data_IF_925332361729
#
_entry.id   IF_925332361729
#
_cell.length_a   1.000
_cell.length_b   1.000
_cell.length_c   1.000
_cell.angle_alpha   90.00
_cell.angle_beta   90.00
_cell.angle_gamma   90.00
#
_symmetry.space_group_name_H-M   'P 1'
#
loop_
_entity.id
_entity.type
_entity.pdbx_description
1 polymer ?
#
# COMPACT_ATOMS: atom_id res chain seq x y z
N UNK A 1 -3.10 85.80 6.82
CA UNK A 1 -3.26 85.26 5.73
C UNK A 1 -2.36 84.16 5.98
N UNK A 2 -3.05 83.10 6.22
CA UNK A 2 -2.50 81.82 6.26
C UNK A 2 -3.45 80.61 7.05
N UNK A 3 -4.52 80.16 6.38
CA UNK A 3 -6.05 79.62 7.06
C UNK A 3 -5.59 77.64 6.45
N UNK A 4 -4.94 77.49 8.06
CA UNK A 4 -4.87 75.93 7.03
C UNK A 4 -5.85 74.49 8.47
N UNK A 5 -6.72 74.42 8.10
CA UNK A 5 -8.25 73.81 8.08
C UNK A 5 -8.23 72.59 9.23
N UNK A 6 -7.94 72.60 10.34
CA UNK A 6 -7.16 71.48 10.72
C UNK A 6 -8.56 71.47 12.29
N UNK A 7 -9.71 71.94 12.38
CA UNK A 7 -9.98 72.20 13.95
C UNK A 7 -11.61 72.80 13.84
N UNK A 8 -12.27 72.03 13.30
CA UNK A 8 -13.81 71.80 13.09
C UNK A 8 -14.07 70.39 12.75
N UNK A 9 -14.96 69.09 13.27
CA UNK A 9 -15.80 69.77 14.73
C UNK A 9 -15.40 68.33 15.58
N UNK A 10 -15.74 68.68 16.78
CA UNK A 10 -15.62 67.84 17.62
C UNK A 10 -16.98 67.76 18.42
N UNK A 11 -17.75 66.55 18.58
CA UNK A 11 -18.83 66.34 18.59
C UNK A 11 -18.88 65.09 19.22
N UNK A 12 -18.37 64.25 20.20
CA UNK A 12 -18.16 63.24 21.04
C UNK A 12 -19.17 63.21 22.24
N UNK A 13 -20.02 62.78 22.36
CA UNK A 13 -20.92 61.89 23.23
C UNK A 13 -21.25 61.17 23.31
N UNK A 14 -21.91 59.95 23.54
CA UNK A 14 -21.36 59.12 24.91
C UNK A 14 -21.14 57.61 25.12
N UNK A 15 -20.36 57.53 25.99
CA UNK A 15 -19.96 56.43 26.65
C UNK A 15 -20.91 55.39 26.92
N UNK A 16 -20.55 54.22 26.68
CA UNK A 16 -20.81 53.41 27.63
C UNK A 16 -20.57 51.45 26.73
N UNK A 17 -19.52 51.08 27.38
CA UNK A 17 -19.37 49.38 26.87
C UNK A 17 -20.36 48.60 26.32
N UNK A 18 -19.93 47.52 25.26
CA UNK A 18 -20.31 45.78 25.63
C UNK A 18 -19.50 45.42 24.46
N UNK A 19 -18.45 44.27 24.93
CA UNK A 19 -17.69 43.24 23.99
C UNK A 19 -18.89 42.69 22.35
N UNK A 20 -18.14 42.27 21.62
CA UNK A 20 -18.58 41.42 20.92
C UNK A 20 -19.55 41.91 19.71
N UNK A 21 -19.33 41.72 18.05
CA UNK A 21 -18.84 40.72 17.49
C UNK A 21 -17.96 41.07 16.39
N UNK A 22 -16.96 40.93 15.61
CA UNK A 22 -16.68 40.71 14.61
C UNK A 22 -17.24 39.74 13.51
N UNK A 23 -18.21 40.32 12.97
CA UNK A 23 -18.78 39.57 11.81
C UNK A 23 -17.75 39.62 11.05
N UNK A 24 -17.09 38.88 10.30
CA UNK A 24 -17.36 38.60 8.67
C UNK A 24 -16.76 36.92 8.93
N UNK A 25 -17.54 36.08 9.12
CA UNK A 25 -17.70 34.67 9.28
C UNK A 25 -18.70 34.05 8.05
N UNK A 26 -19.85 34.36 7.41
CA UNK A 26 -20.32 33.78 6.96
C UNK A 26 -20.33 33.66 5.28
N UNK A 27 -19.37 34.50 4.73
CA UNK A 27 -18.94 34.28 3.38
C UNK A 27 -17.48 33.69 3.21
N UNK A 28 -16.71 32.98 4.65
CA UNK A 28 -15.52 32.70 4.21
C UNK A 28 -15.54 30.78 4.75
N UNK A 29 -16.26 30.33 4.89
CA UNK A 29 -16.49 28.93 5.16
C UNK A 29 -17.39 27.74 4.46
N UNK A 30 -17.50 28.28 3.11
CA UNK A 30 -17.88 27.27 1.91
C UNK A 30 -16.65 27.46 1.13
N UNK A 31 -15.44 27.80 1.40
CA UNK A 31 -14.37 26.96 1.08
C UNK A 31 -13.95 25.44 1.60
N UNK A 32 -15.17 24.52 1.37
CA UNK A 32 -15.50 23.75 2.21
C UNK A 32 -14.29 22.51 1.50
N UNK A 33 -13.22 22.33 1.91
CA UNK A 33 -12.48 21.26 1.09
C UNK A 33 -12.56 20.55 0.26
N UNK A 34 -12.29 20.66 -0.87
CA UNK A 34 -12.41 20.59 -1.89
C UNK A 34 -11.29 19.23 -2.22
N UNK A 35 -12.12 17.74 -2.97
CA UNK A 35 -11.06 17.03 -2.47
C UNK A 35 -9.99 17.18 -3.67
N UNK A 36 -8.83 16.86 -3.56
CA UNK A 36 -7.38 16.56 -4.51
C UNK A 36 -8.24 16.37 -5.99
N UNK A 37 -8.65 15.12 -5.94
CA UNK A 37 -9.41 15.00 -7.26
C UNK A 37 -10.41 15.99 -7.88
N UNK A 38 -11.36 16.64 -7.41
CA UNK A 38 -11.77 18.22 -8.28
C UNK A 38 -10.77 19.16 -8.40
N UNK A 39 -10.13 19.08 -7.54
CA UNK A 39 -8.91 20.18 -7.33
C UNK A 39 -8.34 20.00 -8.75
N UNK A 40 -7.79 18.52 -9.60
CA UNK A 40 -7.09 18.29 -10.52
C UNK A 40 -7.83 18.09 -11.74
N UNK A 41 -9.37 18.17 -11.90
CA UNK A 41 -10.38 18.01 -12.64
C UNK A 41 -10.25 19.35 -13.45
N UNK A 42 -10.02 19.94 -12.59
CA UNK A 42 -10.61 21.84 -12.05
C UNK A 42 -9.30 22.54 -13.04
N UNK A 43 -8.23 22.05 -12.29
CA UNK A 43 -6.59 22.64 -12.75
C UNK A 43 -7.05 22.32 -14.67
N UNK A 44 -6.95 20.91 -15.10
CA UNK A 44 -7.02 20.42 -16.29
C UNK A 44 -7.77 21.04 -17.31
N UNK A 45 -8.98 21.54 -16.24
CA UNK A 45 -10.13 22.66 -17.51
C UNK A 45 -9.79 23.87 -17.43
N UNK A 46 -9.17 24.13 -16.31
CA UNK A 46 -8.39 25.71 -16.78
C UNK A 46 -7.31 25.87 -17.68
N UNK A 47 -6.12 24.18 -18.01
CA UNK A 47 -5.04 24.48 -18.57
C UNK A 47 -5.73 24.20 -19.96
N UNK A 48 -6.56 23.58 -20.28
CA UNK A 48 -7.43 23.94 -21.54
C UNK A 48 -8.12 24.45 -22.11
N UNK A 49 -8.44 25.60 -20.80
CA UNK A 49 -9.28 26.88 -21.44
C UNK A 49 -7.96 27.91 -21.60
N UNK A 50 -6.65 27.74 -21.20
CA UNK A 50 -5.65 28.66 -21.44
C UNK A 50 -5.08 27.65 -22.92
N UNK A 51 -5.25 26.86 -23.52
CA UNK A 51 -4.61 26.38 -24.67
C UNK A 51 -3.58 25.42 -24.42
N UNK A 52 -3.21 25.72 -23.13
CA UNK A 52 -1.82 24.98 -22.42
C UNK A 52 -2.32 22.99 -22.53
N UNK A 53 -2.61 22.59 -23.29
CA UNK A 53 -3.17 21.16 -23.61
C UNK A 53 -2.13 19.53 -23.18
N UNK A 54 -1.23 20.19 -23.25
CA UNK A 54 0.11 19.20 -22.96
C UNK A 54 -0.11 18.91 -21.34
N UNK A 55 -0.19 20.24 -20.38
CA UNK A 55 -0.25 20.48 -19.21
C UNK A 55 -1.55 19.51 -18.57
N UNK A 56 -2.64 20.33 -19.58
CA UNK A 56 -4.33 19.68 -19.45
C UNK A 56 -3.81 17.97 -19.44
N UNK A 57 -3.26 17.10 -20.28
CA UNK A 57 -3.36 16.18 -20.30
C UNK A 57 -2.55 15.32 -18.80
N UNK A 58 -1.17 16.17 -18.69
CA UNK A 58 -0.55 15.57 -17.59
C UNK A 58 -1.28 15.67 -16.61
N UNK A 59 -1.91 16.95 -15.96
CA UNK A 59 -2.88 16.87 -15.00
C UNK A 59 -3.83 15.79 -14.81
N UNK A 60 -4.49 15.43 -16.07
CA UNK A 60 -5.72 14.07 -16.07
C UNK A 60 -5.20 13.08 -15.80
N UNK A 61 -3.91 13.15 -16.47
CA UNK A 61 -3.23 11.61 -16.07
C UNK A 61 -3.07 10.62 -14.80
N UNK A 62 -2.86 12.55 -13.43
CA UNK A 62 -2.72 12.49 -12.29
C UNK A 62 -4.33 12.07 -11.24
N UNK A 63 -4.64 12.89 -11.81
CA UNK A 63 -6.56 12.85 -11.78
C UNK A 63 -7.33 10.66 -12.11
N UNK A 64 -6.49 10.66 -13.11
CA UNK A 64 -6.86 9.03 -12.87
C UNK A 64 -6.17 8.31 -12.37
N UNK A 65 -4.42 8.58 -11.83
CA UNK A 65 -3.66 7.82 -11.48
C UNK A 65 -4.52 7.73 -9.79
N UNK A 66 -4.54 8.91 -9.08
CA UNK A 66 -5.12 8.81 -7.70
C UNK A 66 -6.65 8.85 -7.27
N UNK A 67 -7.76 8.46 -8.56
CA UNK A 67 -8.98 7.74 -8.64
C UNK A 67 -8.92 7.06 -9.37
N UNK A 68 -8.54 5.79 -9.59
CA UNK A 68 -8.75 5.13 -11.16
C UNK A 68 -10.11 4.37 -10.94
N UNK A 69 -11.23 4.78 -10.54
CA UNK A 69 -12.50 4.26 -10.60
C UNK A 69 -13.89 5.01 -10.49
N UNK A 70 -12.61 6.76 -10.61
CA UNK A 70 -13.66 7.82 -10.80
C UNK A 70 -13.89 8.00 -12.45
N UNK A 71 -15.43 7.95 -12.80
CA UNK A 71 -15.83 7.77 -14.44
C UNK A 71 -15.57 9.12 -14.75
N UNK A 72 -15.58 10.35 -13.99
CA UNK A 72 -15.87 11.55 -14.72
C UNK A 72 -13.94 11.96 -15.46
N UNK A 73 -12.76 11.34 -14.52
CA UNK A 73 -11.91 11.59 -14.88
C UNK A 73 -11.56 10.48 -15.68
N UNK A 74 -11.61 9.80 -16.00
CA UNK A 74 -11.61 8.72 -16.80
C UNK A 74 -11.93 9.09 -18.63
N UNK A 75 -12.91 9.85 -18.55
CA UNK A 75 -14.46 10.01 -19.43
C UNK A 75 -13.20 11.70 -19.97
N UNK A 76 -13.30 12.55 -19.17
CA UNK A 76 -12.33 13.79 -19.29
C UNK A 76 -11.02 13.56 -19.94
N UNK A 77 -10.20 12.65 -19.57
CA UNK A 77 -9.40 11.97 -20.20
C UNK A 77 -9.05 11.69 -21.86
N UNK A 78 -10.02 10.77 -21.89
CA UNK A 78 -10.34 10.31 -23.00
C UNK A 78 -11.18 11.12 -24.64
N UNK A 79 -11.58 11.90 -23.65
CA UNK A 79 -12.08 13.28 -24.42
C UNK A 79 -10.78 14.32 -25.01
N UNK A 80 -10.26 14.75 -23.81
CA UNK A 80 -9.02 15.45 -24.44
C UNK A 80 -7.84 14.66 -25.34
N UNK A 81 -8.05 13.29 -25.35
CA UNK A 81 -6.77 12.47 -26.04
C UNK A 81 -7.59 12.34 -27.61
N UNK A 82 -8.81 11.88 -27.52
CA UNK A 82 -9.61 12.19 -28.56
C UNK A 82 -9.88 13.59 -29.63
N UNK A 83 -9.61 14.78 -28.88
CA UNK A 83 -9.45 15.88 -29.17
C UNK A 83 -8.67 16.18 -29.59
N UNK A 84 -7.37 15.72 -29.04
CA UNK A 84 -5.75 15.46 -29.85
C UNK A 84 -5.15 14.80 -30.92
N UNK A 85 -6.28 13.97 -31.24
CA UNK A 85 -6.17 13.31 -32.53
C UNK A 85 -5.74 11.94 -32.26
N UNK A 86 -5.44 11.74 -30.74
CA UNK A 86 -5.15 10.34 -30.22
C UNK A 86 -6.47 9.62 -30.01
N UNK A 87 -7.17 8.70 -30.73
CA UNK A 87 -7.70 7.94 -30.73
C UNK A 87 -7.91 6.62 -30.16
N UNK A 88 -6.16 6.20 -30.25
CA UNK A 88 -5.86 4.85 -29.71
C UNK A 88 -6.02 4.94 -28.19
N UNK A 89 -5.22 6.43 -27.80
CA UNK A 89 -5.22 6.58 -26.43
C UNK A 89 -6.45 6.96 -25.77
N UNK A 90 -7.69 7.49 -26.09
CA UNK A 90 -8.77 7.56 -26.26
C UNK A 90 -9.40 6.09 -25.86
N UNK A 91 -9.20 5.48 -26.62
CA UNK A 91 -10.19 4.09 -26.44
C UNK A 91 -9.33 3.18 -25.46
N UNK A 92 -7.99 3.41 -24.97
CA UNK A 92 -7.06 2.53 -24.26
C UNK A 92 -7.39 3.12 -22.62
N UNK A 93 -7.93 4.65 -23.05
CA UNK A 93 -8.81 5.09 -21.55
C UNK A 93 -10.17 4.58 -21.18
N UNK A 94 -10.78 3.87 -22.01
CA UNK A 94 -12.13 3.74 -21.71
C UNK A 94 -11.91 2.46 -21.26
N UNK A 95 -11.19 1.48 -21.91
CA UNK A 95 -10.78 0.02 -21.63
C UNK A 95 -9.83 0.02 -20.27
N UNK A 96 -9.17 1.11 -19.88
CA UNK A 96 -8.46 1.20 -18.35
C UNK A 96 -9.94 1.24 -17.70
N UNK A 97 -10.72 2.05 -17.98
CA UNK A 97 -11.86 2.50 -16.90
C UNK A 97 -12.52 0.70 -16.62
N UNK A 98 -13.03 0.55 -18.00
CA UNK A 98 -13.80 -1.14 -18.03
C UNK A 98 -12.91 -1.78 -16.95
N UNK A 99 -11.33 -2.30 -17.36
CA UNK A 99 -10.46 -3.41 -16.27
C UNK A 99 -10.62 -3.10 -14.85
N UNK A 100 -10.91 -1.97 -14.55
CA UNK A 100 -10.95 -1.15 -12.91
C UNK A 100 -12.29 -1.84 -12.47
N UNK A 101 -12.87 -1.77 -13.20
CA UNK A 101 -14.76 -2.30 -12.53
C UNK A 101 -15.01 -3.64 -12.75
N UNK A 102 -14.33 -4.70 -13.37
CA UNK A 102 -14.29 -6.13 -13.58
C UNK A 102 -14.05 -6.61 -11.90
N UNK A 103 -12.60 -5.99 -11.60
CA UNK A 103 -12.74 -7.06 -10.17
C UNK A 103 -13.19 -6.29 -9.03
N UNK A 104 -13.94 -5.57 -9.54
CA UNK A 104 -15.26 -4.53 -8.57
C UNK A 104 -16.25 -5.50 -8.43
N UNK A 105 -16.42 -6.32 -9.48
CA UNK A 105 -17.77 -6.73 -9.35
C UNK A 105 -18.56 -6.03 -10.56
N UNK A 106 -18.64 -4.56 -10.67
CA UNK A 106 -19.26 -3.93 -11.05
C UNK A 106 -19.31 -4.22 -12.75
N UNK A 107 -20.04 -5.09 -12.90
CA UNK A 107 -20.09 -5.29 -14.46
C UNK A 107 -20.86 -4.40 -14.94
N UNK A 108 -22.00 -4.36 -14.37
CA UNK A 108 -22.80 -3.12 -14.63
C UNK A 108 -22.42 -1.88 -15.30
N UNK A 109 -21.69 -1.39 -14.71
CA UNK A 109 -20.62 0.21 -14.83
C UNK A 109 -19.83 -0.69 -16.59
N UNK A 110 -19.18 -1.35 -15.76
CA UNK A 110 -17.95 -1.81 -17.01
C UNK A 110 -18.86 -1.78 -18.51
N UNK A 111 -19.95 -2.57 -18.88
CA UNK A 111 -20.73 -2.69 -19.72
C UNK A 111 -21.26 -0.97 -20.24
N UNK A 112 -22.18 -0.57 -19.60
CA UNK A 112 -22.02 1.18 -19.54
C UNK A 112 -21.36 1.96 -20.16
N UNK A 113 -20.13 1.39 -19.39
CA UNK A 113 -18.68 2.74 -20.28
C UNK A 113 -18.11 1.92 -21.58
N UNK A 114 -18.22 0.64 -21.87
CA UNK A 114 -18.33 -0.02 -23.01
C UNK A 114 -19.54 0.85 -24.31
N UNK A 115 -20.23 0.25 -23.95
CA UNK A 115 -21.57 1.35 -24.62
C UNK A 115 -21.10 2.42 -25.21
N UNK A 116 -20.54 3.21 -23.89
CA UNK A 116 -20.76 4.97 -24.26
C UNK A 116 -19.18 5.10 -25.41
N UNK A 117 -18.06 4.07 -24.77
CA UNK A 117 -17.24 4.76 -25.23
C UNK A 117 -16.90 4.08 -27.62
N UNK A 118 -18.07 2.98 -27.15
CA UNK A 118 -18.15 2.50 -28.66
C UNK A 118 -19.12 3.13 -29.39
N UNK A 119 -20.20 3.85 -28.70
CA UNK A 119 -20.69 4.89 -29.55
C UNK A 119 -19.91 6.13 -29.94
N UNK A 120 -19.19 6.28 -28.61
CA UNK A 120 -18.10 7.53 -29.35
C UNK A 120 -17.34 7.23 -30.64
N UNK A 121 -16.46 6.01 -30.19
CA UNK A 121 -15.03 6.03 -31.27
C UNK A 121 -15.68 4.59 -31.76
N UNK A 122 -16.68 4.19 -31.94
CA UNK A 122 -16.83 3.20 -32.96
C UNK A 122 -15.70 1.67 -32.45
N UNK A 123 -16.08 0.60 -33.56
CA UNK A 123 -15.79 -0.29 -33.15
C UNK A 123 -14.09 -0.54 -32.79
N UNK A 124 -13.32 0.09 -31.80
CA UNK A 124 -12.23 0.03 -31.75
C UNK A 124 -11.58 -1.48 -30.92
N UNK A 125 -10.48 -1.41 -31.53
CA UNK A 125 -9.84 -3.00 -31.22
C UNK A 125 -9.94 -2.90 -29.28
N UNK A 126 -9.05 -2.11 -28.91
CA UNK A 126 -9.16 -2.17 -27.40
C UNK A 126 -10.59 -1.94 -26.81
N UNK A 127 -11.80 -1.44 -26.91
CA UNK A 127 -12.83 -1.68 -26.51
C UNK A 127 -13.60 -3.17 -27.07
N UNK A 128 -13.09 -3.86 -27.89
CA UNK A 128 -13.62 -5.05 -28.37
C UNK A 128 -12.79 -5.97 -27.46
N UNK A 129 -11.96 -5.68 -27.11
CA UNK A 129 -10.96 -6.93 -25.87
C UNK A 129 -11.63 -6.63 -24.39
N UNK A 130 -11.82 -5.10 -24.45
CA UNK A 130 -12.44 -4.82 -22.79
C UNK A 130 -13.91 -5.35 -22.93
N UNK A 131 -14.33 -5.37 -23.99
CA UNK A 131 -15.63 -6.89 -24.00
C UNK A 131 -15.91 -8.14 -24.12
N UNK A 132 -14.39 -8.83 -24.74
CA UNK A 132 -14.11 -10.01 -24.00
C UNK A 132 -14.08 -10.37 -22.86
N UNK A 133 -13.44 -9.01 -22.03
CA UNK A 133 -13.36 -9.67 -20.21
C UNK A 133 -14.17 -9.01 -20.02
N UNK A 134 -15.45 -8.38 -20.29
CA UNK A 134 -16.57 -8.53 -19.42
C UNK A 134 -17.83 -9.55 -19.74
N UNK A 135 -17.30 -10.14 -21.48
CA UNK A 135 -18.67 -11.61 -21.69
C UNK A 135 -17.77 -12.14 -20.17
N UNK A 136 -16.73 -12.90 -20.28
CA UNK A 136 -15.83 -13.37 -19.63
C UNK A 136 -16.03 -13.91 -17.76
N UNK A 137 -16.54 -11.79 -17.36
CA UNK A 137 -16.83 -11.66 -15.82
C UNK A 137 -17.90 -11.93 -16.12
N UNK A 138 -18.99 -11.48 -16.77
CA UNK A 138 -20.58 -12.03 -16.60
C UNK A 138 -20.92 -13.78 -16.27
N UNK A 139 -20.13 -14.44 -17.13
CA UNK A 139 -19.86 -15.76 -17.50
C UNK A 139 -19.58 -16.65 -16.34
N UNK A 140 -18.59 -16.35 -15.48
CA UNK A 140 -18.14 -16.50 -13.86
C UNK A 140 -19.35 -16.26 -12.87
N UNK A 141 -20.30 -15.00 -13.04
CA UNK A 141 -21.35 -15.06 -12.26
C UNK A 141 -22.34 -15.82 -12.33
N UNK A 142 -22.63 -16.79 -13.53
CA UNK A 142 -23.33 -17.74 -13.16
C UNK A 142 -22.22 -19.10 -12.75
N UNK A 143 -22.81 -20.10 -11.89
CA UNK A 143 -22.13 -21.32 -11.94
C UNK A 143 -22.97 -22.03 -13.14
N UNK A 144 -22.27 -22.34 -14.35
CA UNK A 144 -22.55 -23.40 -15.07
C UNK A 144 -22.14 -24.77 -14.94
N UNK A 145 -22.81 -25.55 -14.91
CA UNK A 145 -22.52 -27.06 -15.73
C UNK A 145 -21.45 -27.24 -15.86
N UNK A 146 -20.62 -26.50 -16.18
CA UNK A 146 -19.09 -26.79 -17.45
C UNK A 146 -18.29 -26.93 -16.34
N UNK A 147 -17.40 -28.38 -16.12
CA UNK A 147 -16.34 -29.25 -16.12
C UNK A 147 -15.53 -28.63 -17.22
N UNK A 148 -14.95 -26.97 -16.42
CA UNK A 148 -13.44 -26.57 -17.31
C UNK A 148 -12.80 -26.36 -14.97
N UNK A 149 -11.75 -27.35 -15.47
CA UNK A 149 -11.04 -26.76 -14.52
C UNK A 149 -10.45 -25.96 -14.54
N UNK A 150 -10.85 -24.64 -13.77
CA UNK A 150 -10.19 -23.69 -13.18
C UNK A 150 -8.76 -24.58 -12.52
N UNK A 151 -7.74 -24.03 -12.61
CA UNK A 151 -6.78 -23.59 -11.86
C UNK A 151 -7.14 -23.30 -10.10
N UNK A 152 -8.01 -24.23 -8.87
CA UNK A 152 -8.03 -24.11 -8.57
C UNK A 152 -7.32 -23.57 -7.53
N UNK A 153 -7.81 -21.84 -6.77
CA UNK A 153 -6.84 -21.38 -6.41
C UNK A 153 -7.04 -22.46 -5.13
N UNK A 154 -6.03 -23.16 -4.69
CA UNK A 154 -5.43 -23.89 -3.50
C UNK A 154 -6.33 -23.52 -2.65
N UNK A 155 -7.13 -24.50 -2.03
CA UNK A 155 -8.40 -24.04 -0.67
C UNK A 155 -7.26 -23.26 0.37
N UNK A 156 -7.37 -22.14 0.56
CA UNK A 156 -6.69 -21.35 1.47
C UNK A 156 -6.14 -22.85 2.73
N UNK A 157 -5.28 -23.02 2.58
CA UNK A 157 -4.46 -24.06 3.14
C UNK A 157 -4.22 -23.38 4.40
N UNK A 158 -4.35 -23.74 5.96
CA UNK A 158 -3.31 -23.30 7.22
C UNK A 158 -2.29 -24.02 6.82
N UNK A 159 -1.26 -23.44 6.28
CA UNK A 159 0.18 -23.99 6.57
C UNK A 159 0.21 -23.30 7.82
N UNK A 160 0.74 -25.11 8.16
CA UNK A 160 1.90 -25.29 9.90
C UNK A 160 2.77 -24.09 10.23
N UNK A 161 2.81 -23.55 10.94
CA UNK A 161 3.87 -22.20 11.29
C UNK A 161 5.43 -23.22 11.66
N UNK A 162 6.69 -23.23 10.75
CA UNK A 162 7.67 -23.57 11.21
C UNK A 162 8.21 -22.51 12.76
N UNK A 163 8.28 -23.49 13.90
CA UNK A 163 8.93 -23.20 15.00
C UNK A 163 10.62 -22.79 14.26
N UNK A 164 10.74 -21.42 15.03
CA UNK A 164 12.27 -21.16 15.05
C UNK A 164 12.06 -20.80 17.11
N UNK A 165 13.63 -20.79 17.23
CA UNK A 165 13.72 -20.08 18.33
C UNK A 165 14.88 -19.23 18.33
N UNK A 166 15.26 -18.13 18.63
CA UNK A 166 16.36 -17.04 18.17
C UNK A 166 17.70 -16.75 19.75
N UNK A 167 18.52 -16.71 19.53
CA UNK A 167 19.59 -15.61 20.30
C UNK A 167 19.94 -14.01 19.14
N UNK A 168 19.54 -12.95 20.08
CA UNK A 168 20.67 -11.79 19.34
C UNK A 168 21.46 -11.81 19.54
N UNK A 169 22.74 -11.70 19.10
CA UNK A 169 23.92 -10.89 18.95
C UNK A 169 24.28 -9.61 19.06
N UNK A 170 25.99 -9.78 19.45
CA UNK A 170 26.53 -7.75 19.39
C UNK A 170 27.80 -7.93 19.15
N UNK A 171 28.31 -7.23 18.36
CA UNK A 171 30.09 -7.49 17.93
C UNK A 171 30.34 -5.66 18.31
N UNK A 172 29.33 -4.81 18.82
CA UNK A 172 29.32 -3.43 19.10
C UNK A 172 29.24 -2.31 17.75
N UNK A 173 29.24 -2.96 16.61
CA UNK A 173 28.74 -1.89 15.57
C UNK A 173 27.72 -2.99 14.71
N UNK A 174 27.55 -4.31 15.11
CA UNK A 174 26.59 -4.88 13.64
C UNK A 174 25.85 -5.44 14.86
N UNK A 175 24.33 -5.81 14.70
CA UNK A 175 23.41 -6.93 15.48
C UNK A 175 23.12 -7.76 14.55
N UNK A 176 23.13 -8.94 15.26
CA UNK A 176 22.46 -10.62 13.97
C UNK A 176 21.59 -11.60 14.99
N UNK A 177 20.55 -12.21 14.52
CA UNK A 177 19.72 -12.99 14.97
C UNK A 177 20.29 -14.29 14.35
N UNK A 178 20.48 -14.89 15.59
CA UNK A 178 20.64 -16.42 15.20
C UNK A 178 19.41 -17.53 15.02
N UNK A 179 18.94 -17.87 14.11
CA UNK A 179 17.67 -19.05 14.60
C UNK A 179 18.20 -20.58 14.83
N UNK A 180 17.45 -20.92 15.13
CA UNK A 180 17.80 -22.29 15.35
C UNK A 180 16.19 -23.08 15.23
N UNK A 181 16.03 -24.05 15.13
CA UNK A 181 14.58 -24.57 14.71
C UNK A 181 14.21 -25.58 13.77
N UNK A 182 13.07 -25.62 13.15
CA UNK A 182 12.23 -26.63 11.75
C UNK A 182 12.46 -28.13 12.75
N UNK A 183 11.37 -29.02 12.58
CA UNK A 183 11.33 -30.33 12.53
C UNK A 183 11.38 -31.32 11.87
N UNK A 184 11.61 -32.45 12.38
CA UNK A 184 11.47 -33.51 11.08
C UNK A 184 10.24 -33.58 10.26
N UNK A 185 9.36 -32.97 10.47
CA UNK A 185 8.47 -32.64 9.64
C UNK A 185 8.50 -31.68 9.06
N UNK A 186 8.70 -30.33 9.17
CA UNK A 186 9.15 -29.11 8.77
C UNK A 186 10.47 -28.79 8.65
N UNK A 187 11.12 -29.45 7.80
CA UNK A 187 12.53 -29.60 7.63
C UNK A 187 12.68 -28.22 6.66
N UNK A 188 13.29 -27.15 7.35
CA UNK A 188 13.88 -25.61 6.80
C UNK A 188 14.76 -25.74 5.70
N UNK A 189 14.72 -25.11 4.54
CA UNK A 189 16.11 -25.23 3.28
C UNK A 189 16.77 -23.77 3.74
N UNK A 190 15.71 -23.23 3.49
CA UNK A 190 16.53 -21.67 3.01
C UNK A 190 14.92 -20.59 4.16
N UNK A 191 16.29 -19.39 4.24
CA UNK A 191 14.99 -18.66 5.35
C UNK A 191 14.90 -17.54 5.07
N UNK A 192 13.92 -16.15 4.90
CA UNK A 192 13.41 -14.75 3.98
C UNK A 192 13.42 -13.85 5.38
N UNK A 193 14.23 -12.82 5.55
CA UNK A 193 13.47 -11.70 5.89
C UNK A 193 12.74 -10.61 4.89
N UNK A 194 11.55 -10.52 5.36
CA UNK A 194 10.26 -9.62 4.72
C UNK A 194 10.29 -8.27 5.37
N UNK A 195 9.64 -6.91 4.78
CA UNK A 195 10.00 -6.12 5.12
C UNK A 195 8.45 -5.59 5.82
N UNK A 196 7.41 -4.14 6.11
CA UNK A 196 5.95 -4.33 6.24
C UNK A 196 5.51 -3.88 4.98
N UNK A 197 6.04 -3.78 3.60
CA UNK A 197 5.37 -4.09 2.34
C UNK A 197 5.69 -5.37 1.87
N UNK A 198 6.02 -6.59 2.73
CA UNK A 198 6.61 -7.44 2.19
C UNK A 198 7.57 -8.12 1.10
N UNK A 199 8.62 -6.77 0.77
CA UNK A 199 9.56 -7.21 0.19
C UNK A 199 10.47 -7.99 0.69
N UNK A 200 10.98 -8.80 0.08
CA UNK A 200 12.38 -9.20 0.68
C UNK A 200 13.49 -8.76 0.67
N UNK A 201 14.22 -8.38 2.26
CA UNK A 201 15.21 -7.86 2.42
C UNK A 201 16.35 -8.52 2.12
N UNK A 202 16.20 -10.25 2.88
CA UNK A 202 17.27 -11.01 2.72
C UNK A 202 16.95 -12.41 2.36
N UNK A 203 17.55 -13.28 2.10
CA UNK A 203 17.51 -14.68 1.73
C UNK A 203 18.85 -15.37 2.16
N UNK A 204 18.93 -16.40 2.84
CA UNK A 204 19.58 -17.34 3.82
C UNK A 204 19.19 -18.76 3.24
N UNK A 205 20.26 -19.71 3.43
CA UNK A 205 20.04 -20.93 3.62
C UNK A 205 20.46 -21.30 4.63
N UNK A 206 20.07 -22.56 5.41
CA UNK A 206 19.68 -23.24 7.12
C UNK A 206 21.01 -23.52 6.70
N UNK A 207 21.62 -24.20 7.31
CA UNK A 207 23.12 -25.00 8.01
C UNK A 207 21.75 -26.61 8.62
N UNK A 208 21.56 -27.57 8.46
CA UNK A 208 21.32 -28.85 8.93
C UNK A 208 21.88 -29.19 10.27
N UNK A 209 21.26 -29.06 11.20
CA UNK A 209 21.42 -29.73 12.08
C UNK A 209 21.92 -31.64 12.48
N UNK A 210 23.26 -31.66 12.72
CA UNK A 210 22.91 -33.71 13.02
C UNK A 210 22.53 -33.67 14.45
N UNK A 211 21.61 -35.15 13.96
CA UNK A 211 21.22 -35.86 15.22
C UNK A 211 22.01 -35.57 16.57
N UNK A 212 21.48 -35.03 17.66
CA UNK A 212 22.19 -34.47 19.00
C UNK A 212 23.31 -33.54 18.67
N UNK A 213 23.86 -32.60 17.66
CA UNK A 213 24.32 -31.47 17.85
C UNK A 213 23.36 -30.72 18.43
N UNK A 214 24.22 -29.94 19.69
CA UNK A 214 23.36 -28.69 20.35
C UNK A 214 23.87 -27.56 19.60
N UNK A 215 22.45 -27.18 19.40
CA UNK A 215 22.91 -25.17 18.72
C UNK A 215 23.18 -24.76 19.43
N UNK A 216 22.81 -23.00 19.22
CA UNK A 216 23.54 -22.01 20.03
C UNK A 216 22.74 -21.12 21.30
N UNK A 217 21.06 -21.60 20.60
CA UNK A 217 20.11 -21.05 20.96
C UNK A 217 19.66 -21.76 22.55
N UNK A 218 19.14 -21.47 23.69
CA UNK A 218 18.87 -21.83 25.18
C UNK A 218 17.45 -23.42 24.43
N UNK A 219 17.80 -23.83 24.64
CA UNK A 219 17.10 -25.36 24.61
C UNK A 219 15.82 -24.57 25.97
N UNK A 220 14.54 -24.90 25.11
CA UNK A 220 13.62 -24.27 26.21
C UNK A 220 13.39 -26.10 26.63
N UNK A 221 13.27 -26.22 28.11
CA UNK A 221 12.46 -27.68 28.62
C UNK A 221 11.16 -28.27 27.93
N UNK A 222 10.99 -29.23 26.81
CA UNK A 222 10.04 -30.08 26.63
C UNK A 222 9.75 -29.88 24.88
N UNK A 223 10.88 -28.63 24.38
CA UNK A 223 10.79 -28.38 22.82
C UNK A 223 11.93 -29.18 22.34
N UNK A 224 11.28 -29.77 21.21
CA UNK A 224 11.66 -30.80 19.85
C UNK A 224 13.62 -30.05 19.85
N UNK A 225 14.69 -30.65 19.74
CA UNK A 225 15.58 -30.08 19.19
C UNK A 225 15.41 -29.52 17.50
N UNK A 226 16.03 -28.27 17.11
CA UNK A 226 15.70 -27.95 16.06
C UNK A 226 16.92 -28.52 14.74
N UNK A 227 16.39 -28.69 14.05
CA UNK A 227 16.83 -29.91 13.30
C UNK A 227 17.97 -28.68 11.90
N UNK A 228 17.60 -27.46 12.06
CA UNK A 228 18.97 -26.03 11.32
C UNK A 228 18.57 -25.02 12.20
N UNK A 229 19.66 -24.38 11.79
CA UNK A 229 20.18 -23.17 11.86
C UNK A 229 20.52 -22.29 11.37
N UNK A 230 20.64 -20.85 11.16
CA UNK A 230 21.09 -19.49 10.28
C UNK A 230 21.35 -18.49 11.19
N UNK A 231 22.25 -17.38 10.63
CA UNK A 231 22.35 -16.02 10.80
C UNK A 231 21.41 -14.94 10.06
N UNK A 232 21.11 -14.08 10.86
CA UNK A 232 20.17 -13.05 10.05
C UNK A 232 20.65 -11.85 10.43
N UNK A 233 20.90 -11.02 9.46
CA UNK A 233 21.43 -9.72 9.72
C UNK A 233 20.07 -8.94 10.34
N UNK A 234 20.44 -8.12 11.53
CA UNK A 234 18.87 -7.23 11.89
C UNK A 234 19.50 -6.02 12.08
N UNK A 235 18.68 -5.28 12.41
CA UNK A 235 19.12 -3.78 12.59
C UNK A 235 18.41 -3.24 13.96
N UNK A 236 19.09 -1.95 14.24
CA UNK A 236 19.04 -1.30 15.49
C UNK A 236 17.89 -1.36 15.81
N UNK A 237 16.97 -0.97 15.08
CA UNK A 237 14.73 -1.01 15.22
C UNK A 237 14.78 -2.24 15.50
N UNK A 238 15.01 -3.46 15.11
CA UNK A 238 14.32 -4.37 15.21
C UNK A 238 15.33 -4.88 17.18
N UNK A 239 16.40 -5.06 16.74
CA UNK A 239 17.09 -5.36 18.04
C UNK A 239 15.71 -4.51 19.37
N UNK A 240 15.48 -2.97 19.26
CA UNK A 240 15.24 -2.58 20.28
C UNK A 240 13.62 -2.74 20.44
N UNK A 241 12.73 -3.05 18.98
CA UNK A 241 11.52 -3.85 19.43
C UNK A 241 11.70 -4.83 20.24
N UNK A 242 12.32 -5.79 19.71
CA UNK A 242 12.67 -7.23 20.66
C UNK A 242 12.80 -7.07 21.84
N UNK A 243 13.64 -5.83 22.53
CA UNK A 243 13.97 -5.88 23.80
C UNK A 243 13.07 -5.10 24.08
N UNK A 244 12.25 -4.17 24.19
CA UNK A 244 10.88 -3.48 24.46
C UNK A 244 9.40 -4.81 24.82
N UNK A 245 9.30 -6.34 24.35
CA UNK A 245 8.98 -6.84 23.91
C UNK A 245 7.86 -6.79 22.66
N UNK A 246 8.26 -5.79 21.56
CA UNK A 246 7.72 -5.52 20.74
C UNK A 246 7.56 -6.48 19.46
N UNK A 247 6.33 -6.61 18.96
CA UNK A 247 6.41 -7.53 17.49
C UNK A 247 7.93 -6.96 16.66
N UNK A 248 8.96 -7.59 16.37
CA UNK A 248 9.75 -7.54 15.10
C UNK A 248 9.07 -6.82 13.77
N UNK A 249 9.44 -5.57 13.52
CA UNK A 249 8.78 -5.12 12.45
C UNK A 249 8.84 -5.53 11.10
N UNK A 250 10.49 -6.58 11.15
CA UNK A 250 10.11 -7.96 10.17
C UNK A 250 9.36 -9.23 10.24
N UNK A 251 8.69 -9.64 9.01
CA UNK A 251 8.28 -11.07 9.25
C UNK A 251 9.41 -12.33 8.49
N UNK A 252 9.13 -13.10 8.76
CA UNK A 252 10.37 -14.43 8.92
C UNK A 252 9.78 -15.42 8.03
N UNK A 253 10.06 -15.45 7.09
CA UNK A 253 9.56 -17.30 6.32
C UNK A 253 10.50 -18.03 6.10
N UNK A 254 10.46 -19.59 6.28
CA UNK A 254 11.00 -20.04 6.21
C UNK A 254 10.72 -21.16 4.95
N UNK A 255 11.87 -21.72 4.11
CA UNK A 255 11.32 -22.59 2.67
C UNK A 255 11.22 -23.65 3.05
N UNK A 256 10.38 -25.11 2.85
CA UNK A 256 10.48 -26.28 3.56
C UNK A 256 9.54 -26.51 2.04
N UNK A 257 10.60 -27.61 1.47
CA UNK A 257 10.24 -28.39 0.33
C UNK A 257 10.36 -27.23 -0.59
N UNK A 258 9.30 -26.53 -1.51
CA UNK A 258 9.29 -26.25 -2.62
C UNK A 258 8.21 -24.61 -2.16
N UNK A 259 7.77 -24.54 -1.09
CA UNK A 259 6.52 -23.87 -0.38
C UNK A 259 7.41 -22.50 0.78
N UNK A 260 7.01 -21.15 1.01
CA UNK A 260 7.60 -20.26 1.73
C UNK A 260 6.65 -20.24 2.83
N UNK A 261 6.91 -20.48 3.77
CA UNK A 261 5.82 -20.79 5.18
C UNK A 261 6.55 -20.24 6.39
N UNK A 262 5.54 -18.97 6.69
CA UNK A 262 5.67 -18.71 8.33
C UNK A 262 5.82 -19.26 8.87
N UNK A 263 6.94 -18.30 9.91
CA UNK A 263 7.65 -18.63 11.41
C UNK A 263 6.56 -18.36 12.54
N UNK A 264 6.76 -19.43 13.32
CA UNK A 264 6.40 -19.13 14.92
C UNK A 264 8.29 -18.81 15.44
N UNK A 265 8.18 -17.20 15.78
CA UNK A 265 9.77 -17.08 16.41
C UNK A 265 9.52 -17.25 17.97
N UNK A 266 9.90 -17.85 18.40
CA UNK A 266 10.66 -17.44 20.42
C UNK A 266 11.38 -17.17 20.65
N UNK A 267 11.70 -15.79 21.29
CA UNK A 267 12.87 -14.80 22.00
C UNK A 267 13.09 -16.13 23.20
N UNK A 268 15.11 -16.76 23.44
CA UNK A 268 14.90 -17.04 24.44
C UNK A 268 15.33 -16.20 25.46
N UNK A 269 16.01 -15.43 25.38
CA UNK A 269 16.59 -14.29 26.03
C UNK A 269 18.29 -13.66 26.04
N UNK A 270 18.53 -14.77 25.00
CA UNK A 270 19.61 -14.87 24.94
C UNK A 270 20.37 -13.84 24.09
N UNK A 271 21.05 -13.22 24.41
CA UNK A 271 21.97 -11.71 24.07
C UNK A 271 23.48 -11.93 24.12
N UNK A 272 24.01 -12.52 23.77
CA UNK A 272 25.29 -12.22 23.45
C UNK A 272 25.99 -11.53 23.02
N UNK A 273 27.67 -10.89 23.25
CA UNK A 273 28.12 -9.74 23.43
C UNK A 273 28.00 -8.37 23.67
N UNK A 274 26.94 -8.44 24.11
CA UNK A 274 26.46 -7.20 24.87
C UNK A 274 27.24 -6.79 26.18
N UNK A 275 27.92 -6.05 26.48
CA UNK A 275 28.07 -5.61 27.72
C UNK A 275 26.73 -5.44 28.41
N UNK A 276 26.63 -6.11 29.83
CA UNK A 276 25.69 -5.96 30.67
C UNK A 276 25.95 -4.29 30.91
N UNK A 277 24.97 -3.38 30.79
CA UNK A 277 25.00 -1.74 31.59
C UNK A 277 24.58 -2.78 33.37
N UNK A 278 25.66 -2.82 33.95
CA UNK A 278 25.75 -3.16 35.53
C UNK A 278 25.09 -1.62 35.65
N UNK A 279 24.03 -1.48 36.30
CA UNK A 279 23.92 -0.35 37.15
C UNK A 279 24.81 -0.10 38.42
N UNK A 280 25.10 0.41 37.78
CA UNK A 280 26.36 1.24 39.07
C UNK A 280 25.18 2.44 39.96
N UNK A 281 24.98 1.46 41.42
CA UNK A 281 23.67 1.93 42.32
C UNK A 281 24.51 3.39 42.82
#
# INVERSE_FOLDING_TARGET
MSDDIRLRAIGITGDSDALASIEPAEAEIHEMHRSDLDALKDGAAMLTQSGNRVAALAVMWSAVAIAPTDLGAHRRLAAMLANAADIDGAANEYARYIEFMIPIGDVGRATMELAYGAKVLGGHPSLREAAEKIVTAVRALVPGDAVAAAPTLPLPRLLPKVPFRFCVHDDGDRHWMQLEGGTTELVPSAVRLLDRNDEVIETRKFIPLAAGQKGHAKIVEGEPNGVAWVVLGVTDEVVAALDAGKPSPYRVEAKVGDEWISTVLVDTGCRIGRRSKVAVS
#
